data_IF_188947146158
#
_entry.id   IF_188947146158
#
_cell.length_a   1.000
_cell.length_b   1.000
_cell.length_c   1.000
_cell.angle_alpha   90.00
_cell.angle_beta   90.00
_cell.angle_gamma   90.00
#
_symmetry.space_group_name_H-M   'P 1'
#
loop_
_entity.id
_entity.type
_entity.pdbx_description
1 polymer ?
#
# COMPACT_ATOMS: atom_id res chain seq x y z
N UNK A 1 4.37 18.52 16.84
CA UNK A 1 3.07 17.14 16.23
C UNK A 1 1.86 17.53 16.79
N UNK A 2 1.75 18.17 18.06
CA UNK A 2 -0.01 18.25 18.97
C UNK A 2 -0.76 18.81 17.92
N UNK A 3 -0.11 20.44 17.89
CA UNK A 3 -0.75 21.39 16.74
C UNK A 3 -1.70 20.66 15.03
N UNK A 4 -0.77 19.42 14.77
CA UNK A 4 -0.96 19.41 13.61
C UNK A 4 -2.28 18.39 13.33
N UNK A 5 -2.72 17.31 14.29
CA UNK A 5 -2.93 16.10 14.86
C UNK A 5 -4.17 17.47 15.04
N UNK A 6 -4.71 18.23 16.36
CA UNK A 6 -5.60 18.65 16.66
C UNK A 6 -6.49 19.44 15.36
N UNK A 7 -5.44 19.99 14.44
CA UNK A 7 -6.19 20.84 13.48
C UNK A 7 -6.79 19.67 12.27
N UNK A 8 -6.14 18.03 12.14
CA UNK A 8 -6.88 17.29 11.40
C UNK A 8 -8.29 16.97 11.78
N UNK A 9 -8.19 16.40 13.54
CA UNK A 9 -9.66 16.54 14.40
C UNK A 9 -10.60 17.42 13.72
N UNK A 10 -10.32 18.66 14.01
CA UNK A 10 -10.62 20.17 13.35
C UNK A 10 -11.41 19.79 12.15
N UNK A 11 -11.31 19.18 10.83
CA UNK A 11 -10.94 19.66 9.68
C UNK A 11 -12.12 18.43 10.01
N UNK A 12 -12.00 16.71 10.10
CA UNK A 12 -12.95 15.80 10.34
C UNK A 12 -14.33 16.33 10.89
N UNK A 13 -14.28 16.94 12.02
CA UNK A 13 -15.34 17.40 12.81
C UNK A 13 -16.14 18.42 11.47
N UNK A 14 -15.64 19.38 11.22
CA UNK A 14 -15.78 20.12 10.20
C UNK A 14 -17.02 19.75 8.94
N UNK A 15 -15.55 18.63 8.62
CA UNK A 15 -16.34 18.05 7.19
C UNK A 15 -18.38 17.25 7.46
N UNK A 16 -17.94 16.95 8.92
CA UNK A 16 -18.79 15.53 8.89
C UNK A 16 -20.35 16.89 9.56
N UNK A 17 -19.98 17.88 9.70
CA UNK A 17 -20.85 18.73 9.99
C UNK A 17 -21.48 19.32 8.80
N UNK A 18 -20.34 19.96 7.89
CA UNK A 18 -21.29 20.01 6.03
C UNK A 18 -21.28 18.90 5.60
N UNK A 19 -21.03 17.86 5.85
CA UNK A 19 -22.12 16.81 5.04
C UNK A 19 -21.77 15.30 5.99
N UNK A 20 -23.09 15.49 6.94
CA UNK A 20 -23.14 13.98 7.67
C UNK A 20 -23.41 12.85 6.95
N UNK A 21 -23.37 12.99 5.49
CA UNK A 21 -23.92 11.70 4.75
C UNK A 21 -22.81 10.91 4.21
N UNK A 22 -21.79 11.41 4.65
CA UNK A 22 -20.49 10.94 4.51
C UNK A 22 -19.43 10.26 5.65
N UNK A 23 -18.52 9.34 5.21
CA UNK A 23 -17.60 8.79 6.29
C UNK A 23 -16.52 9.58 5.80
N UNK A 24 -15.59 9.55 7.16
CA UNK A 24 -14.53 10.59 6.83
C UNK A 24 -13.34 10.14 8.07
N UNK A 25 -11.73 10.19 7.39
CA UNK A 25 -10.72 10.00 8.07
C UNK A 25 -9.78 10.86 7.66
N UNK A 26 -8.71 11.08 8.88
CA UNK A 26 -8.23 11.87 8.92
C UNK A 26 -6.97 12.10 8.05
N UNK A 27 -6.87 11.16 7.73
CA UNK A 27 -5.64 10.87 6.48
C UNK A 27 -5.18 9.40 6.80
N UNK A 28 -4.60 8.83 6.08
CA UNK A 28 -3.50 7.14 5.47
C UNK A 28 -2.01 7.61 6.10
N UNK A 29 -1.57 6.10 6.27
CA UNK A 29 -0.39 6.18 6.91
C UNK A 29 0.25 6.84 8.15
N UNK A 30 -0.46 7.79 8.52
CA UNK A 30 -0.55 8.62 9.44
C UNK A 30 0.79 9.44 9.78
N UNK A 31 1.57 10.13 8.57
CA UNK A 31 2.21 10.64 8.61
C UNK A 31 2.44 12.20 8.64
N UNK A 32 1.01 12.56 9.74
CA UNK A 32 0.81 13.76 10.79
C UNK A 32 1.97 13.15 12.44
N UNK A 33 2.67 12.51 12.51
CA UNK A 33 3.14 11.94 13.80
C UNK A 33 1.99 11.39 14.30
N UNK A 34 0.69 10.81 14.35
CA UNK A 34 -0.39 9.69 15.13
C UNK A 34 0.09 8.43 14.75
N UNK A 35 0.43 7.35 15.45
CA UNK A 35 0.94 6.11 15.03
C UNK A 35 0.24 4.94 15.16
N UNK A 36 -1.52 5.79 15.52
CA UNK A 36 -2.38 4.92 15.54
C UNK A 36 -3.54 5.55 14.98
N UNK A 37 -4.77 4.81 15.28
CA UNK A 37 -6.25 4.91 14.75
C UNK A 37 -6.49 6.48 15.62
N UNK A 38 -7.32 7.37 15.07
CA UNK A 38 -7.65 8.36 15.31
C UNK A 38 -9.10 8.23 15.88
N UNK A 39 -9.68 8.26 16.82
CA UNK A 39 -10.79 8.56 17.14
C UNK A 39 -11.96 9.27 16.99
N UNK A 40 -12.09 10.37 16.14
CA UNK A 40 -12.16 11.38 15.20
C UNK A 40 -12.59 10.17 14.09
N UNK A 41 -12.15 9.97 13.23
CA UNK A 41 -12.20 8.98 11.95
C UNK A 41 -13.41 8.18 12.13
N UNK A 42 -13.82 8.23 11.25
CA UNK A 42 -15.28 7.02 10.87
C UNK A 42 -14.30 5.54 10.35
N UNK A 43 -13.49 5.47 9.86
CA UNK A 43 -12.84 4.39 9.94
C UNK A 43 -10.82 4.92 9.82
N UNK A 44 -10.40 3.97 9.66
CA UNK A 44 -8.92 3.77 9.83
C UNK A 44 -8.62 3.22 8.55
N UNK A 45 -7.64 3.74 7.47
CA UNK A 45 -6.84 3.32 6.30
C UNK A 45 -5.40 3.34 6.33
N UNK A 46 -4.90 2.72 6.71
CA UNK A 46 -3.26 2.70 6.40
C UNK A 46 -2.25 1.34 6.15
N UNK A 47 -1.17 1.48 6.15
CA UNK A 47 -0.23 0.21 5.68
C UNK A 47 0.16 -0.50 7.28
N UNK A 48 0.06 0.33 8.34
CA UNK A 48 -0.12 -0.29 9.49
C UNK A 48 -0.59 0.37 10.80
N UNK A 49 -0.36 0.06 11.65
CA UNK A 49 -1.31 0.42 13.15
C UNK A 49 0.32 0.45 14.03
N UNK A 50 0.59 1.72 14.61
CA UNK A 50 1.78 1.30 15.84
C UNK A 50 2.82 0.87 14.72
N UNK A 51 3.31 -0.34 15.54
CA UNK A 51 4.47 -0.91 14.73
C UNK A 51 3.69 -2.21 14.58
N UNK A 52 2.25 -2.34 14.11
CA UNK A 52 1.77 -3.38 13.55
C UNK A 52 1.08 -3.21 12.16
N UNK A 53 2.09 -4.32 11.64
CA UNK A 53 1.68 -3.87 10.08
C UNK A 53 0.33 -5.08 8.79
N UNK A 54 -0.15 -4.26 8.86
CA UNK A 54 -1.47 -4.94 8.22
C UNK A 54 -1.36 -5.12 6.86
N UNK A 55 -0.27 -5.38 6.19
CA UNK A 55 -0.30 -5.69 4.60
C UNK A 55 1.17 -6.64 4.46
N UNK A 56 1.20 -7.43 3.11
CA UNK A 56 2.33 -8.21 3.20
C UNK A 56 3.35 -7.42 2.93
N UNK A 57 3.96 -5.89 2.41
CA UNK A 57 4.79 -5.82 1.91
C UNK A 57 4.78 -4.60 3.00
N UNK A 58 6.40 -3.95 3.49
CA UNK A 58 6.32 -2.46 3.99
C UNK A 58 7.74 -2.41 3.77
N UNK A 59 8.07 -0.80 4.06
CA UNK A 59 9.48 -0.04 4.12
C UNK A 59 10.07 -0.57 5.38
N UNK A 60 11.61 -0.92 4.81
CA UNK A 60 12.02 -1.51 5.81
C UNK A 60 12.33 -2.86 7.08
N UNK A 61 11.51 -3.54 5.61
CA UNK A 61 11.41 -5.11 5.55
C UNK A 61 10.89 -5.81 7.00
N UNK A 62 9.52 -4.93 7.15
CA UNK A 62 8.19 -5.03 7.76
C UNK A 62 7.63 -6.29 7.61
N UNK A 63 7.25 -6.07 5.94
CA UNK A 63 6.14 -6.87 6.08
C UNK A 63 6.04 -8.29 5.56
N UNK A 64 5.41 -9.16 6.01
CA UNK A 64 5.57 -10.48 5.58
C UNK A 64 6.64 -10.80 4.63
N UNK A 65 6.05 -10.20 3.24
CA UNK A 65 6.73 -10.52 2.23
C UNK A 65 7.92 -10.11 1.41
N UNK A 66 8.54 -9.41 2.85
CA UNK A 66 9.76 -9.25 2.66
C UNK A 66 11.07 -10.14 2.89
N UNK A 67 10.38 -10.97 3.65
CA UNK A 67 11.34 -12.50 4.46
C UNK A 67 10.42 -13.70 3.93
N UNK A 68 9.08 -13.50 3.77
CA UNK A 68 8.55 -14.78 3.40
C UNK A 68 8.51 -15.15 2.44
N UNK A 69 7.90 -16.16 2.18
CA UNK A 69 7.53 -16.96 0.73
C UNK A 69 5.48 -16.86 0.92
N UNK A 70 4.67 -17.00 0.17
CA UNK A 70 3.48 -16.71 0.41
C UNK A 70 3.04 -17.98 1.08
N UNK A 71 1.79 -17.73 1.66
CA UNK A 71 1.03 -18.74 2.45
C UNK A 71 -0.38 -19.17 2.39
N UNK A 72 -0.70 -19.95 2.55
CA UNK A 72 -2.25 -20.83 2.23
C UNK A 72 -2.91 -20.18 3.12
N UNK A 73 -2.34 -20.15 4.55
CA UNK A 73 -3.22 -19.59 5.86
C UNK A 73 -2.56 -18.81 6.50
N UNK A 74 -2.03 -18.04 5.62
CA UNK A 74 -1.43 -16.75 6.59
C UNK A 74 -2.71 -15.76 6.62
N UNK A 75 -3.04 -14.84 8.12
CA UNK A 75 -4.17 -13.48 8.18
C UNK A 75 -3.22 -12.61 8.88
N UNK A 76 -3.87 -11.55 9.02
CA UNK A 76 -3.62 -10.80 9.84
C UNK A 76 -4.10 -10.48 11.16
N UNK A 77 -4.96 -11.43 11.68
CA UNK A 77 -5.48 -11.66 12.88
C UNK A 77 -4.86 -11.47 14.27
N UNK A 78 -3.37 -11.16 14.11
CA UNK A 78 -2.85 -11.10 15.58
C UNK A 78 -2.64 -9.44 15.48
N UNK A 79 -2.41 -9.19 13.92
CA UNK A 79 -2.44 -7.57 13.92
C UNK A 79 -3.77 -6.64 14.38
N UNK A 80 -5.13 -7.20 13.92
CA UNK A 80 -6.23 -6.38 14.06
C UNK A 80 -6.42 -7.11 15.67
N UNK A 81 -5.97 -7.86 16.31
CA UNK A 81 -6.45 -8.09 17.84
C UNK A 81 -5.79 -6.99 17.88
N UNK A 82 -4.41 -6.54 18.25
CA UNK A 82 -3.79 -5.39 19.03
C UNK A 82 -4.74 -3.91 18.74
N UNK A 83 -4.91 -3.45 17.19
CA UNK A 83 -5.61 -2.55 17.05
C UNK A 83 -6.81 -2.64 17.85
N UNK A 84 -7.48 -3.90 17.87
CA UNK A 84 -8.82 -4.13 18.40
C UNK A 84 -8.67 -3.54 19.96
N UNK A 85 -7.63 -3.47 20.64
CA UNK A 85 -7.83 -3.08 22.05
C UNK A 85 -8.18 -1.59 22.10
N UNK A 86 -7.97 -0.81 21.04
CA UNK A 86 -8.09 0.90 21.21
C UNK A 86 -9.11 1.23 19.88
N UNK A 87 -9.18 0.24 19.22
CA UNK A 87 -9.84 1.10 17.96
C UNK A 87 -11.18 -0.11 17.16
N UNK A 88 -12.55 0.43 17.55
CA UNK A 88 -13.58 -0.48 17.28
C UNK A 88 -14.23 -0.15 16.08
N UNK A 89 -13.73 0.55 14.78
CA UNK A 89 -13.97 1.28 13.93
C UNK A 89 -13.51 0.19 12.50
N UNK A 90 -14.16 0.80 11.86
CA UNK A 90 -13.47 -0.23 10.39
C UNK A 90 -12.19 0.32 10.19
N UNK A 91 -11.30 -0.76 9.50
CA UNK A 91 -10.02 -0.77 9.59
C UNK A 91 -9.73 -1.55 8.02
N UNK A 92 -9.13 -0.60 7.46
CA UNK A 92 -8.67 -0.75 5.99
C UNK A 92 -7.06 -1.13 5.44
N UNK A 93 -5.96 -2.23 5.00
CA UNK A 93 -5.26 -2.20 4.58
C UNK A 93 -4.85 -0.90 3.02
N UNK A 94 -4.09 -0.24 3.16
CA UNK A 94 -4.29 0.76 2.14
C UNK A 94 -2.67 0.47 1.36
N UNK A 95 -2.86 1.08 0.19
CA UNK A 95 -1.87 0.53 -0.76
C UNK A 95 -1.36 -0.65 -0.89
N UNK A 96 -2.35 -1.74 -0.61
CA UNK A 96 -1.81 -3.22 -0.90
C UNK A 96 -1.34 -3.02 -2.76
N UNK A 97 -0.03 -3.88 -2.43
CA UNK A 97 0.08 -3.97 -3.62
C UNK A 97 1.44 -4.07 -4.30
N UNK A 98 2.02 -2.34 -4.18
CA UNK A 98 3.23 -1.80 -4.46
C UNK A 98 4.60 -2.86 -5.02
N UNK A 99 3.87 -4.40 -6.10
CA UNK A 99 4.64 -5.14 -6.35
C UNK A 99 5.84 -4.41 -7.67
N UNK A 100 6.65 -3.56 -8.09
CA UNK A 100 6.86 -3.27 -8.74
C UNK A 100 7.56 -4.51 -10.22
N UNK A 101 6.92 -4.01 -11.74
CA UNK A 101 7.11 -4.86 -12.65
C UNK A 101 8.16 -4.22 -13.61
N UNK A 102 9.64 -4.76 -14.11
CA UNK A 102 10.60 -4.41 -14.91
C UNK A 102 9.69 -3.81 -16.08
N UNK A 103 9.75 -2.64 -16.61
CA UNK A 103 8.92 -1.57 -17.47
C UNK A 103 9.62 -2.65 -19.15
N UNK A 104 8.60 -2.81 -19.78
CA UNK A 104 8.20 -2.99 -21.02
C UNK A 104 8.76 -1.97 -22.22
N UNK A 105 9.66 -1.92 -22.73
CA UNK A 105 10.73 -0.52 -23.46
C UNK A 105 9.87 -0.45 -24.67
N UNK A 106 8.52 -1.71 -25.01
CA UNK A 106 7.99 -1.25 -26.33
C UNK A 106 7.03 -0.18 -25.82
N UNK A 107 6.53 0.05 -24.32
CA UNK A 107 5.51 0.81 -24.24
C UNK A 107 6.09 2.54 -24.14
N UNK A 108 7.05 2.65 -24.42
CA UNK A 108 7.73 3.84 -24.91
C UNK A 108 7.41 4.75 -25.78
N UNK A 109 7.13 4.25 -26.76
CA UNK A 109 6.42 4.37 -28.32
C UNK A 109 4.81 5.26 -27.52
N UNK A 110 4.25 4.40 -26.60
CA UNK A 110 2.99 5.25 -26.35
C UNK A 110 2.63 6.77 -25.71
N UNK A 111 4.17 7.06 -25.19
CA UNK A 111 4.28 8.57 -24.41
C UNK A 111 3.93 9.31 -25.58
N UNK A 112 3.00 9.75 -25.92
CA UNK A 112 3.18 11.13 -26.04
C UNK A 112 3.04 12.52 -25.79
N UNK A 113 2.99 13.77 -26.52
CA UNK A 113 2.94 15.08 -25.75
C UNK A 113 4.27 15.44 -25.46
N UNK A 114 3.34 16.37 -24.08
CA UNK A 114 4.51 16.82 -23.52
C UNK A 114 5.08 15.68 -22.15
N UNK A 115 4.74 14.57 -21.92
CA UNK A 115 5.43 13.69 -21.07
C UNK A 115 6.51 13.10 -21.67
N UNK A 116 7.65 13.19 -21.20
CA UNK A 116 9.31 12.67 -21.64
C UNK A 116 9.27 11.66 -20.60
N UNK A 117 8.88 10.43 -21.15
CA UNK A 117 9.24 9.33 -19.68
C UNK A 117 11.09 8.95 -19.94
N UNK A 118 11.64 9.78 -19.00
CA UNK A 118 13.54 10.15 -18.86
C UNK A 118 13.65 8.99 -17.84
N UNK A 119 12.94 8.66 -16.99
CA UNK A 119 13.49 7.75 -16.58
C UNK A 119 13.34 5.99 -17.36
N UNK A 120 12.08 6.00 -17.62
CA UNK A 120 12.00 4.59 -18.84
C UNK A 120 13.81 4.58 -19.46
N UNK A 121 13.86 5.41 -20.44
CA UNK A 121 14.70 5.94 -21.30
C UNK A 121 15.95 5.18 -20.86
N UNK A 122 16.49 6.12 -19.57
CA UNK A 122 17.18 5.92 -18.48
C UNK A 122 17.85 4.41 -18.31
N UNK A 123 16.57 3.96 -17.67
CA UNK A 123 16.99 2.29 -17.81
C UNK A 123 17.23 1.14 -18.99
N UNK A 124 16.56 1.68 -20.01
CA UNK A 124 16.93 0.82 -21.13
C UNK A 124 18.29 1.15 -21.25
N UNK A 125 18.62 2.42 -21.08
CA UNK A 125 20.69 2.64 -21.97
C UNK A 125 21.11 2.12 -21.33
N UNK A 126 20.66 1.73 -19.52
CA UNK A 126 21.32 1.19 -18.50
C UNK A 126 21.36 -0.41 -19.12
N UNK A 127 20.38 -0.57 -19.29
CA UNK A 127 19.61 -2.33 -19.58
C UNK A 127 21.12 -2.54 -20.89
N UNK A 128 21.02 -1.83 -21.93
CA UNK A 128 21.36 -1.56 -23.28
C UNK A 128 23.24 -1.86 -23.33
N UNK A 129 23.39 -1.02 -22.11
CA UNK A 129 25.52 -0.85 -21.87
C UNK A 129 25.47 -1.94 -21.29
N UNK A 130 24.93 -2.76 -21.10
CA UNK A 130 25.17 -4.31 -19.75
C UNK A 130 25.06 -5.05 -20.85
N UNK A 131 24.78 -5.28 -22.03
CA UNK A 131 23.91 -5.90 -22.93
C UNK A 131 23.10 -7.32 -22.63
N UNK A 132 21.95 -6.49 -21.63
CA UNK A 132 20.74 -7.37 -21.17
C UNK A 132 19.83 -7.17 -22.13
N UNK A 133 19.54 -6.09 -23.20
CA UNK A 133 18.41 -6.12 -23.81
C UNK A 133 17.39 -7.42 -24.71
N UNK A 134 18.71 -8.47 -24.93
CA UNK A 134 18.08 -9.17 -25.40
C UNK A 134 17.32 -10.52 -25.06
N UNK A 135 18.01 -10.78 -23.13
CA UNK A 135 16.96 -11.39 -22.80
C UNK A 135 16.01 -10.76 -21.46
N UNK A 136 15.52 -9.49 -21.99
CA UNK A 136 14.82 -8.46 -21.18
C UNK A 136 13.63 -8.84 -20.73
N UNK A 137 13.07 -9.09 -21.94
CA UNK A 137 11.68 -9.92 -21.73
C UNK A 137 11.29 -10.95 -20.84
N UNK A 138 12.65 -11.93 -20.77
CA UNK A 138 12.51 -12.89 -19.77
C UNK A 138 12.75 -12.15 -18.39
N UNK A 139 12.89 -10.92 -18.08
CA UNK A 139 13.34 -10.58 -16.76
C UNK A 139 11.78 -9.34 -16.58
N UNK A 140 11.12 -9.00 -17.29
CA UNK A 140 9.55 -8.50 -17.35
C UNK A 140 8.57 -9.55 -17.10
N UNK A 141 9.09 -10.71 -17.83
CA UNK A 141 7.52 -11.74 -17.19
C UNK A 141 7.86 -12.24 -16.36
N UNK A 142 9.02 -12.50 -15.64
CA UNK A 142 9.58 -13.10 -14.80
C UNK A 142 8.91 -12.19 -13.41
N UNK A 143 9.57 -10.88 -13.12
CA UNK A 143 9.33 -9.88 -12.04
C UNK A 143 7.45 -9.55 -12.22
N UNK A 144 6.89 -9.96 -13.61
CA UNK A 144 5.53 -9.70 -13.72
C UNK A 144 4.50 -11.11 -12.99
N UNK A 145 5.11 -12.36 -12.96
CA UNK A 145 4.47 -13.22 -12.33
C UNK A 145 4.78 -13.46 -10.91
N UNK A 146 5.80 -12.61 -10.44
CA UNK A 146 6.10 -12.96 -9.39
C UNK A 146 5.42 -11.44 -8.51
N UNK A 147 5.26 -10.70 -9.12
CA UNK A 147 4.03 -9.29 -8.53
C UNK A 147 2.89 -10.04 -8.25
N UNK A 148 2.73 -10.94 -9.46
CA UNK A 148 0.84 -11.41 -9.59
C UNK A 148 1.25 -12.23 -8.27
N UNK A 149 1.60 -13.50 -8.24
CA UNK A 149 1.97 -13.91 -6.71
C UNK A 149 1.62 -13.29 -5.49
N UNK A 150 2.57 -12.18 -5.24
CA UNK A 150 2.96 -11.61 -3.93
C UNK A 150 1.49 -10.75 -4.17
N UNK A 151 0.48 -10.14 -5.09
CA UNK A 151 -0.75 -9.31 -5.31
C UNK A 151 -1.69 -10.08 -4.20
N UNK A 152 -1.65 -11.13 -4.94
CA UNK A 152 -2.87 -12.87 -4.58
C UNK A 152 -1.98 -12.91 -3.02
N UNK A 153 -0.87 -13.07 -2.83
CA UNK A 153 -0.84 -13.28 -1.54
C UNK A 153 -1.29 -12.09 -0.65
N UNK A 154 -0.98 -11.19 -0.58
CA UNK A 154 -2.02 -10.07 0.33
C UNK A 154 -3.33 -9.60 0.29
N UNK A 155 -3.81 -10.16 -1.26
CA UNK A 155 -5.20 -10.13 -1.08
C UNK A 155 -5.74 -11.41 -0.63
N UNK A 156 -5.58 -12.32 -0.59
CA UNK A 156 -5.97 -13.78 -0.12
C UNK A 156 -5.55 -13.72 1.45
N UNK A 157 -4.44 -13.58 2.36
CA UNK A 157 -4.26 -13.05 3.25
C UNK A 157 -5.00 -11.35 4.04
N UNK A 158 -5.75 -10.85 3.51
CA UNK A 158 -6.47 -9.73 4.25
C UNK A 158 -8.02 -10.47 3.86
N UNK A 159 -8.49 -11.01 2.88
CA UNK A 159 -9.69 -12.02 2.83
C UNK A 159 -10.44 -13.23 4.11
N UNK A 160 -9.23 -13.77 4.33
CA UNK A 160 -8.88 -14.59 5.24
C UNK A 160 -8.89 -14.06 6.80
N UNK A 161 -8.44 -12.71 6.65
CA UNK A 161 -8.45 -11.87 8.16
C UNK A 161 -9.69 -11.39 8.44
N UNK A 162 -10.48 -11.85 10.06
CA UNK A 162 -11.90 -11.86 9.99
C UNK A 162 -12.19 -9.91 10.57
N UNK A 163 -11.50 -9.65 11.23
CA UNK A 163 -11.18 -8.09 11.33
C UNK A 163 -11.37 -6.71 10.88
N UNK A 164 -10.48 -7.52 9.62
CA UNK A 164 -10.24 -6.02 8.43
C UNK A 164 -11.29 -6.13 7.23
N UNK A 165 -11.47 -4.72 7.34
CA UNK A 165 -12.63 -3.99 6.70
C UNK A 165 -12.69 -4.09 4.86
N UNK A 166 -11.22 -4.38 4.80
CA UNK A 166 -11.05 -4.05 3.51
C UNK A 166 -10.08 -3.73 3.02
N UNK A 167 -9.44 -3.43 1.54
CA UNK A 167 -8.15 -3.09 1.06
C UNK A 167 -7.87 -2.11 0.11
N UNK A 168 -7.34 -1.20 0.00
CA UNK A 168 -7.16 -0.43 -1.03
C UNK A 168 -5.69 -0.86 -1.41
N UNK A 169 -6.13 -0.75 -3.38
CA UNK A 169 -5.13 -1.24 -4.20
C UNK A 169 -4.31 -0.01 -4.49
N UNK A 170 -3.19 0.13 -5.13
CA UNK A 170 -2.17 0.88 -5.59
C UNK A 170 -1.90 0.00 -6.69
#
# INVERSE_FOLDING_TARGET
QDEGRERMRELVRTAKRMDPTRLYANGSNAFYGEEGCDPESDFYTSQSCKDVVIRGTFSGMRGYLNENYPSADRTYDEAMAEIRKEYQKPVFSFEVGQFEVLPDFEELESFHGISDPVNLKLIKKRVEERGLLPTWEKYVEATGELSRLAYREEIEAAMRTRELSGISLL
#
